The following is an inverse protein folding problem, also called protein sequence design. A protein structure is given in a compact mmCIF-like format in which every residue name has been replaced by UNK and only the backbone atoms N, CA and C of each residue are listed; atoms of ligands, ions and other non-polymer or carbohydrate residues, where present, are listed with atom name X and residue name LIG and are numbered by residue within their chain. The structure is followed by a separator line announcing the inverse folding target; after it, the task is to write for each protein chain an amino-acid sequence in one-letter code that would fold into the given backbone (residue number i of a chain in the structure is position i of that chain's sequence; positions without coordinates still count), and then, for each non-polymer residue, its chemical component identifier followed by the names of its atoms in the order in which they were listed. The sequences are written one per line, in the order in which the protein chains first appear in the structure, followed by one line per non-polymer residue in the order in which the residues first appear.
data_IF_530162304202
#
_entry.id   IF_530162304202
#
_cell.length_a   1.000
_cell.length_b   1.000
_cell.length_c   1.000
_cell.angle_alpha   90.00
_cell.angle_beta   90.00
_cell.angle_gamma   90.00
#
_symmetry.space_group_name_H-M   'P 1'
#
loop_
_entity.id
_entity.type
_entity.pdbx_description
1 polymer ?
#
# COMPACT_ATOMS: atom_id res chain seq x y z
N UNK A 1 -87.08 1.87 -19.88
CA UNK A 1 -87.68 1.81 -21.45
C UNK A 1 -88.92 0.98 -20.85
N UNK A 2 -89.76 0.81 -20.30
CA UNK A 2 -91.27 0.02 -20.14
C UNK A 2 -91.86 -0.46 -21.16
N UNK A 3 -92.06 -1.52 -21.94
CA UNK A 3 -92.94 -2.07 -22.97
C UNK A 3 -94.55 -2.41 -22.60
N UNK A 4 -95.50 -1.68 -23.58
CA UNK A 4 -96.90 -2.37 -23.18
C UNK A 4 -96.58 -3.57 -24.08
N UNK A 5 -97.00 -5.06 -24.11
CA UNK A 5 -97.37 -6.12 -25.04
C UNK A 5 -99.21 -5.84 -24.56
N UNK A 6 -99.56 -5.60 -26.19
CA UNK A 6 -101.42 -5.85 -25.93
C UNK A 6 -101.53 -7.44 -26.40
N UNK A 7 -102.17 -8.05 -25.40
CA UNK A 7 -102.58 -9.59 -26.08
C UNK A 7 -104.23 -9.41 -26.21
N UNK A 8 -104.60 -9.87 -27.89
CA UNK A 8 -105.94 -10.27 -27.94
C UNK A 8 -106.34 -11.44 -27.97
N UNK A 9 -107.29 -11.71 -27.23
CA UNK A 9 -107.94 -13.23 -26.96
C UNK A 9 -109.14 -13.41 -27.86
N UNK A 10 -110.13 -13.93 -28.79
CA UNK A 10 -111.37 -13.71 -29.01
C UNK A 10 -112.16 -15.17 -27.89
N UNK A 11 -113.46 -14.53 -27.40
CA UNK A 11 -113.55 -15.65 -26.15
C UNK A 11 -115.08 -15.69 -26.42
N UNK A 12 -115.23 -17.00 -26.57
CA UNK A 12 -116.99 -17.52 -27.07
C UNK A 12 -117.28 -17.81 -25.65
N UNK A 13 -118.53 -16.34 -24.85
CA UNK A 13 -119.17 -16.59 -24.07
C UNK A 13 -120.42 -17.11 -24.60
N UNK A 14 -121.08 -18.48 -23.97
CA UNK A 14 -122.48 -18.95 -23.90
C UNK A 14 -123.52 -18.46 -22.95
N UNK A 15 -124.76 -17.27 -23.41
CA UNK A 15 -125.48 -17.24 -22.82
C UNK A 15 -126.87 -18.21 -23.54
N UNK A 16 -127.71 -18.59 -22.14
CA UNK A 16 -128.90 -19.00 -22.25
C UNK A 16 -129.73 -18.51 -21.27
N UNK A 17 -131.37 -17.85 -21.67
CA UNK A 17 -132.20 -17.93 -20.56
C UNK A 17 -133.74 -18.50 -21.40
N UNK A 18 -134.70 -18.39 -20.29
CA UNK A 18 -136.05 -18.87 -20.63
C UNK A 18 -137.19 -17.74 -20.56
N UNK A 19 -137.62 -17.67 -21.45
CA UNK A 19 -139.12 -16.24 -21.52
C UNK A 19 -140.46 -17.11 -21.34
N UNK A 20 -141.23 -16.70 -20.08
CA UNK A 20 -142.22 -17.22 -20.03
C UNK A 20 -143.60 -16.23 -20.25
N UNK A 21 -144.72 -16.44 -20.78
CA UNK A 21 -145.52 -16.42 -21.33
C UNK A 21 -146.57 -16.14 -20.44
N UNK A 22 -147.60 -15.26 -19.96
CA UNK A 22 -148.77 -15.56 -19.50
C UNK A 22 -149.97 -16.39 -20.27
N UNK A 23 -150.59 -17.26 -18.86
CA UNK A 23 -152.15 -17.95 -19.85
C UNK A 23 -152.86 -17.28 -20.51
N UNK A 24 -153.25 -17.76 -21.66
CA UNK A 24 -153.78 -17.91 -22.78
C UNK A 24 -153.82 -19.06 -23.47
N UNK A 25 -154.58 -20.16 -23.58
CA UNK A 25 -155.34 -21.07 -24.11
C UNK A 25 -154.19 -21.71 -25.24
N UNK A 26 -152.72 -21.22 -25.14
CA UNK A 26 -151.50 -22.19 -25.45
C UNK A 26 -149.98 -21.90 -25.16
N UNK A 27 -150.22 -22.10 -23.68
CA UNK A 27 -149.38 -21.38 -22.39
C UNK A 27 -148.09 -22.20 -23.04
N UNK A 28 -146.82 -22.12 -23.14
CA UNK A 28 -145.48 -22.84 -22.82
C UNK A 28 -144.23 -21.95 -22.82
N UNK A 29 -143.42 -22.20 -22.48
CA UNK A 29 -141.96 -21.55 -21.60
C UNK A 29 -140.98 -21.85 -23.26
N UNK A 30 -140.43 -20.60 -23.32
CA UNK A 30 -139.41 -21.03 -24.66
C UNK A 30 -138.10 -20.88 -23.96
N UNK A 31 -137.06 -21.62 -23.95
CA UNK A 31 -135.61 -21.42 -23.51
C UNK A 31 -134.99 -21.23 -24.80
N UNK A 32 -134.32 -19.92 -24.62
CA UNK A 32 -133.02 -19.65 -26.06
C UNK A 32 -131.83 -19.77 -25.35
N UNK A 33 -130.79 -19.98 -25.95
CA UNK A 33 -129.08 -20.12 -25.76
C UNK A 33 -128.18 -19.67 -26.78
N UNK A 34 -127.60 -19.16 -26.66
CA UNK A 34 -126.62 -18.77 -28.40
C UNK A 34 -125.50 -18.64 -27.47
N UNK A 35 -124.20 -18.47 -28.71
CA UNK A 35 -122.65 -17.95 -28.13
C UNK A 35 -122.53 -16.83 -28.44
N UNK A 36 -122.22 -15.34 -27.70
CA UNK A 36 -121.49 -14.57 -28.08
C UNK A 36 -120.17 -14.32 -28.08
N UNK A 37 -119.54 -13.93 -29.10
CA UNK A 37 -118.07 -13.82 -29.53
C UNK A 37 -117.58 -12.76 -28.69
N UNK A 38 -117.12 -12.21 -27.85
CA UNK A 38 -116.43 -11.34 -27.49
C UNK A 38 -114.90 -11.10 -27.50
N UNK A 39 -114.26 -9.94 -28.02
CA UNK A 39 -112.70 -10.10 -27.77
C UNK A 39 -112.29 -9.05 -26.64
N UNK A 40 -111.48 -9.95 -25.71
CA UNK A 40 -111.11 -9.53 -24.84
C UNK A 40 -109.70 -8.96 -24.92
N UNK A 41 -109.43 -8.04 -25.02
CA UNK A 41 -107.84 -7.07 -25.09
C UNK A 41 -107.17 -7.04 -23.36
N UNK A 42 -106.42 -7.59 -23.10
CA UNK A 42 -105.25 -7.49 -22.02
C UNK A 42 -103.92 -6.83 -22.90
N UNK A 43 -103.71 -5.62 -21.91
CA UNK A 43 -103.01 -5.21 -22.26
C UNK A 43 -101.59 -5.11 -20.82
N UNK A 44 -100.90 -6.29 -21.02
CA UNK A 44 -99.34 -6.19 -19.97
C UNK A 44 -97.99 -5.28 -19.90
N UNK A 45 -98.39 -4.51 -19.48
CA UNK A 45 -97.79 -3.69 -18.92
C UNK A 45 -96.08 -4.02 -18.04
N UNK A 46 -95.03 -4.12 -19.35
CA UNK A 46 -93.69 -4.50 -18.01
C UNK A 46 -93.41 -3.39 -17.74
N UNK A 47 -92.86 -3.10 -16.33
CA UNK A 47 -92.41 -1.90 -15.86
C UNK A 47 -90.52 -2.49 -16.12
N UNK A 48 -89.77 -1.81 -16.70
CA UNK A 48 -88.65 -1.93 -16.51
C UNK A 48 -87.58 -1.39 -15.58
N UNK A 49 -88.01 -0.24 -15.42
CA UNK A 49 -87.10 0.46 -14.29
C UNK A 49 -86.53 0.08 -13.66
N UNK A 50 -87.13 -1.12 -12.10
CA UNK A 50 -86.92 -1.73 -11.19
C UNK A 50 -85.51 -2.21 -11.92
N UNK A 51 -85.45 -3.33 -12.93
CA UNK A 51 -84.47 -3.90 -13.59
C UNK A 51 -83.23 -3.21 -13.87
N UNK A 52 -83.80 -1.47 -14.54
CA UNK A 52 -82.86 -0.81 -14.89
C UNK A 52 -81.56 -0.12 -13.70
N UNK A 53 -82.27 0.02 -12.72
CA UNK A 53 -81.94 0.82 -11.38
C UNK A 53 -81.07 -0.81 -10.66
N UNK A 54 -81.36 -2.24 -10.71
CA UNK A 54 -80.42 -3.10 -10.79
C UNK A 54 -79.50 -2.88 -10.91
N UNK A 55 -79.42 -2.78 -12.62
CA UNK A 55 -78.12 -2.58 -13.36
C UNK A 55 -77.52 -1.64 -13.04
N UNK A 56 -77.50 -0.22 -13.03
CA UNK A 56 -77.31 0.80 -12.46
C UNK A 56 -76.43 0.63 -11.16
N UNK A 57 -77.05 0.14 -10.25
CA UNK A 57 -76.78 -0.03 -9.19
C UNK A 57 -75.30 -1.13 -8.72
N UNK A 58 -75.66 -2.01 -9.94
CA UNK A 58 -74.59 -3.14 -9.79
C UNK A 58 -73.26 -2.51 -10.35
N UNK A 59 -73.74 -1.73 -11.10
CA UNK A 59 -72.15 -1.40 -12.49
C UNK A 59 -71.77 -0.01 -11.36
N UNK A 60 -72.45 0.71 -10.58
CA UNK A 60 -71.88 1.49 -10.00
C UNK A 60 -70.63 0.82 -8.27
N UNK A 61 -71.36 -0.38 -8.15
CA UNK A 61 -70.74 -1.43 -7.09
C UNK A 61 -69.54 -1.85 -7.67
N UNK A 62 -69.91 -2.66 -9.00
CA UNK A 62 -68.42 -2.76 -9.52
C UNK A 62 -67.67 -1.39 -9.88
N UNK A 63 -67.53 -0.46 -10.42
CA UNK A 63 -66.97 0.62 -10.27
C UNK A 63 -66.38 1.19 -8.99
N UNK A 64 -66.96 0.80 -8.20
CA UNK A 64 -66.35 0.86 -6.80
C UNK A 64 -65.21 -0.15 -6.22
N UNK A 65 -65.84 -1.43 -6.78
CA UNK A 65 -64.52 -2.75 -6.13
C UNK A 65 -63.62 -2.32 -6.86
N UNK A 66 -63.79 -2.28 -8.29
CA UNK A 66 -62.60 -1.73 -8.86
C UNK A 66 -61.75 -0.41 -8.62
N UNK A 67 -62.14 0.60 -8.01
CA UNK A 67 -61.30 1.92 -7.69
C UNK A 67 -61.00 1.16 -6.70
N UNK A 68 -61.37 0.68 -5.74
CA UNK A 68 -60.89 0.38 -4.05
C UNK A 68 -59.64 -0.84 -4.74
N UNK A 69 -60.17 -1.54 -5.45
CA UNK A 69 -58.28 -2.83 -5.82
C UNK A 69 -57.62 -2.26 -6.37
N UNK A 70 -57.77 -1.18 -7.92
CA UNK A 70 -56.75 -0.42 -7.85
C UNK A 70 -56.25 0.73 -6.92
N UNK A 71 -56.65 1.15 -5.70
CA UNK A 71 -56.15 1.31 -4.89
C UNK A 71 -55.32 0.56 -3.83
N UNK A 72 -55.90 -0.31 -3.55
CA UNK A 72 -54.97 -1.39 -2.42
C UNK A 72 -54.34 -1.76 -3.61
N UNK A 73 -53.95 -2.29 -5.15
CA UNK A 73 -52.61 -2.63 -5.63
C UNK A 73 -51.79 -1.89 -5.72
N UNK A 74 -52.25 -0.30 -5.94
CA UNK A 74 -51.32 0.52 -5.99
C UNK A 74 -50.27 1.04 -4.55
N UNK A 75 -51.59 0.60 -3.00
CA UNK A 75 -50.74 1.07 -2.36
C UNK A 75 -49.90 0.09 -2.03
N UNK A 76 -50.29 -1.64 -2.44
CA UNK A 76 -49.49 -2.89 -2.10
C UNK A 76 -48.01 -2.48 -2.73
N UNK A 77 -48.12 -1.91 -3.92
CA UNK A 77 -47.24 -1.80 -5.34
C UNK A 77 -45.80 -0.77 -4.35
N UNK A 78 -46.26 0.02 -3.87
CA UNK A 78 -45.82 1.00 -2.81
C UNK A 78 -45.52 0.26 -1.82
N UNK A 79 -46.35 -0.21 -0.60
CA UNK A 79 -45.45 -1.04 0.14
C UNK A 79 -44.23 -1.96 -0.28
N UNK A 80 -44.25 -2.66 -1.04
CA UNK A 80 -43.25 -3.37 -1.65
C UNK A 80 -42.17 -2.82 -1.95
N UNK A 81 -41.91 -1.23 -3.03
CA UNK A 81 -41.08 -1.16 -3.17
C UNK A 81 -40.35 -0.21 -2.50
N UNK A 82 -41.47 0.37 -1.17
CA UNK A 82 -40.89 0.95 0.43
C UNK A 82 -39.74 0.19 1.00
N UNK A 83 -40.81 -1.61 1.18
CA UNK A 83 -39.72 -2.30 1.84
C UNK A 83 -38.21 -2.78 0.90
N UNK A 84 -38.59 -2.97 -0.24
CA UNK A 84 -37.49 -3.40 -1.17
C UNK A 84 -36.28 -2.42 -1.06
N UNK A 85 -36.51 -1.14 -0.75
CA UNK A 85 -35.22 -0.13 -0.72
C UNK A 85 -35.13 -0.35 0.64
N UNK A 86 -35.54 -0.32 1.82
CA UNK A 86 -35.15 -0.74 3.13
C UNK A 86 -34.47 -1.88 3.03
N UNK A 87 -34.73 -3.17 2.65
CA UNK A 87 -34.03 -4.18 2.71
C UNK A 87 -32.44 -3.87 2.38
N UNK A 88 -32.72 -3.72 0.70
CA UNK A 88 -31.46 -3.35 0.53
C UNK A 88 -30.98 -2.37 0.86
N UNK A 89 -30.89 -0.97 1.10
CA UNK A 89 -30.25 0.07 2.11
C UNK A 89 -29.55 -0.94 3.49
N UNK A 90 -30.39 -1.93 3.91
CA UNK A 90 -29.96 -2.47 5.18
C UNK A 90 -28.87 -3.24 4.76
N UNK A 91 -29.01 -4.19 3.85
CA UNK A 91 -28.22 -5.01 3.25
C UNK A 91 -26.68 -4.22 2.53
N UNK A 92 -27.08 -3.38 2.41
CA UNK A 92 -25.62 -2.64 1.28
C UNK A 92 -24.91 -2.38 2.58
N UNK A 93 -25.37 -1.67 3.66
CA UNK A 93 -24.95 -0.71 5.24
C UNK A 93 -24.49 -2.13 5.89
N UNK A 94 -24.92 -3.26 6.02
CA UNK A 94 -24.73 -4.27 6.53
C UNK A 94 -23.56 -4.82 6.18
N UNK A 95 -22.93 -5.09 4.66
CA UNK A 95 -22.16 -5.67 3.74
C UNK A 95 -20.94 -4.64 4.18
N UNK A 96 -20.98 -3.26 3.91
CA UNK A 96 -19.96 -2.17 3.55
C UNK A 96 -19.61 -2.18 5.34
N UNK A 97 -20.35 -2.14 6.62
CA UNK A 97 -20.10 -2.28 7.94
C UNK A 97 -19.10 -3.38 8.67
N UNK A 98 -19.90 -5.14 7.81
CA UNK A 98 -18.92 -5.97 8.09
C UNK A 98 -17.59 -6.15 7.48
N UNK A 99 -17.24 -5.34 5.60
CA UNK A 99 -15.84 -5.33 5.09
C UNK A 99 -14.63 -3.93 5.90
N UNK A 100 -15.68 -3.13 6.68
CA UNK A 100 -15.08 -2.30 7.19
C UNK A 100 -14.47 -2.99 8.35
N UNK A 101 -15.32 -3.45 9.31
CA UNK A 101 -14.95 -4.22 10.51
C UNK A 101 -13.74 -5.38 10.21
N UNK A 102 -13.94 -6.39 8.81
CA UNK A 102 -12.80 -6.91 8.56
C UNK A 102 -11.25 -6.11 8.00
N UNK A 103 -11.54 -5.35 7.23
CA UNK A 103 -10.28 -4.15 6.93
C UNK A 103 -9.44 -3.43 8.28
N UNK A 104 -10.73 -3.51 9.12
CA UNK A 104 -10.23 -2.48 10.75
C UNK A 104 -9.57 -3.98 11.30
N UNK A 105 -9.67 -5.26 11.55
CA UNK A 105 -9.51 -6.48 12.35
C UNK A 105 -7.81 -6.77 11.44
N UNK A 106 -7.91 -6.79 10.20
CA UNK A 106 -6.41 -6.84 9.36
C UNK A 106 -5.40 -5.88 9.60
N UNK A 107 -5.49 -4.84 10.07
CA UNK A 107 -4.89 -3.41 10.05
C UNK A 107 -4.46 -3.43 11.77
N UNK A 108 -5.50 -4.15 12.36
CA UNK A 108 -4.73 -4.20 13.82
C UNK A 108 -3.83 -5.46 14.38
N UNK A 109 -4.49 -6.18 13.21
CA UNK A 109 -3.02 -8.05 13.37
C UNK A 109 -2.04 -7.38 12.87
N UNK A 110 -1.96 -6.63 11.86
CA UNK A 110 -0.68 -6.47 10.99
C UNK A 110 0.31 -5.49 11.55
N UNK A 111 -0.42 -4.59 12.06
CA UNK A 111 0.04 -3.23 13.60
C UNK A 111 0.87 -4.17 14.50
N UNK A 112 -0.14 -5.06 15.11
CA UNK A 112 0.65 -6.39 16.46
C UNK A 112 1.76 -6.50 16.06
N UNK A 113 1.60 -7.26 14.58
CA UNK A 113 2.95 -8.25 14.33
C UNK A 113 3.92 -7.27 13.97
N UNK A 114 3.59 -6.17 13.26
CA UNK A 114 4.77 -4.75 13.13
C UNK A 114 5.32 -4.69 14.16
N UNK A 115 4.54 -4.06 15.47
CA UNK A 115 5.17 -3.56 16.37
C UNK A 115 5.99 -4.77 17.34
N UNK A 116 5.32 -6.21 17.38
CA UNK A 116 6.48 -7.46 17.95
C UNK A 116 7.75 -7.62 17.11
N UNK A 117 7.55 -7.51 15.91
CA UNK A 117 9.14 -7.57 15.01
C UNK A 117 9.34 -6.27 15.50
N UNK A 118 9.20 -5.11 15.74
CA UNK A 118 10.17 -4.13 15.73
C UNK A 118 10.59 -4.01 17.13
N UNK A 119 9.71 -4.60 18.46
CA UNK A 119 10.74 -4.83 19.57
C UNK A 119 11.55 -5.89 19.18
N UNK A 120 11.50 -7.02 18.59
CA UNK A 120 12.89 -8.43 18.51
C UNK A 120 13.55 -7.40 17.54
N UNK A 121 13.45 -6.39 16.60
CA UNK A 121 14.94 -5.98 16.10
C UNK A 121 15.47 -5.11 16.99
N UNK A 122 14.82 -4.47 17.79
CA UNK A 122 15.78 -3.85 18.99
C UNK A 122 16.21 -4.10 19.92
N UNK A 123 15.82 -5.29 20.35
CA UNK A 123 16.72 -6.27 21.44
C UNK A 123 17.50 -7.10 20.70
N UNK A 124 17.77 -7.27 19.22
CA UNK A 124 18.82 -7.96 18.48
C UNK A 124 19.70 -6.84 18.58
N UNK A 125 19.44 -5.33 18.30
CA UNK A 125 20.58 -4.14 17.80
C UNK A 125 21.45 -4.59 19.61
N UNK A 126 20.07 -3.72 20.17
CA UNK A 126 20.65 -4.11 22.08
C UNK A 126 21.84 -5.04 22.34
N UNK A 127 22.16 -6.43 21.88
CA UNK A 127 22.42 -7.35 21.95
C UNK A 127 23.95 -7.15 20.84
N UNK A 128 23.59 -6.75 20.07
CA UNK A 128 25.16 -6.08 18.59
C UNK A 128 25.79 -5.60 19.53
N UNK A 129 25.30 -3.86 20.52
CA UNK A 129 26.19 -3.23 21.41
C UNK A 129 26.66 -3.93 22.17
N UNK A 130 25.80 -4.71 23.22
CA UNK A 130 26.59 -5.66 24.30
C UNK A 130 27.59 -6.55 23.81
N UNK A 131 27.61 -7.17 23.01
CA UNK A 131 28.58 -8.02 22.01
C UNK A 131 30.03 -7.03 21.60
N UNK A 132 29.63 -6.20 21.08
CA UNK A 132 30.40 -4.89 20.86
C UNK A 132 31.60 -4.42 21.79
N UNK A 133 30.49 -3.98 23.24
CA UNK A 133 31.11 -4.06 24.58
C UNK A 133 32.18 -4.96 24.77
N UNK A 134 31.65 -6.07 24.80
CA UNK A 134 32.44 -7.66 25.24
C UNK A 134 33.23 -7.63 24.60
N UNK A 135 33.33 -8.05 23.29
CA UNK A 135 34.65 -7.85 22.03
C UNK A 135 36.13 -6.78 22.63
N UNK A 136 35.28 -5.36 22.91
CA UNK A 136 36.42 -4.61 23.30
C UNK A 136 37.24 -4.32 24.24
N UNK A 137 36.45 -4.87 25.69
CA UNK A 137 36.82 -5.38 26.51
C UNK A 137 38.24 -6.59 26.72
N UNK A 138 37.32 -7.94 25.97
CA UNK A 138 38.31 -8.39 26.13
C UNK A 138 39.37 -8.48 24.74
N UNK A 139 39.62 -7.17 23.58
CA UNK A 139 40.40 -7.25 23.09
C UNK A 139 41.68 -6.41 23.64
N UNK A 140 41.43 -5.19 24.59
CA UNK A 140 41.75 -4.26 24.97
C UNK A 140 42.65 -5.25 26.66
N UNK A 141 42.06 -6.63 27.08
CA UNK A 141 42.57 -7.46 28.33
C UNK A 141 43.61 -8.25 27.39
N UNK A 142 43.34 -8.78 26.41
CA UNK A 142 44.42 -9.23 25.55
C UNK A 142 45.64 -8.56 25.33
N UNK A 143 45.14 -7.46 24.51
CA UNK A 143 46.00 -6.49 24.16
C UNK A 143 47.17 -6.03 25.42
N UNK A 144 46.88 -5.93 26.55
CA UNK A 144 47.59 -5.56 28.23
C UNK A 144 48.11 -6.62 28.33
N UNK A 145 47.89 -7.56 28.11
CA UNK A 145 48.23 -9.08 28.57
C UNK A 145 49.69 -9.32 27.74
N UNK A 146 49.78 -8.88 26.44
CA UNK A 146 50.86 -8.75 25.29
C UNK A 146 51.66 -7.92 25.78
N UNK A 147 51.21 -6.66 25.67
CA UNK A 147 52.09 -5.37 26.30
C UNK A 147 52.59 -6.00 27.71
N UNK A 148 52.23 -6.40 28.62
CA UNK A 148 52.90 -6.93 29.65
C UNK A 148 53.89 -7.82 29.62
N UNK A 149 54.09 -8.48 28.48
CA UNK A 149 54.59 -9.57 28.47
C UNK A 149 55.74 -9.20 27.50
N UNK A 150 56.00 -8.53 26.76
CA UNK A 150 56.87 -7.47 25.95
C UNK A 150 57.60 -6.73 26.76
N UNK A 151 57.18 -5.77 28.13
CA UNK A 151 57.68 -5.65 29.38
C UNK A 151 58.68 -5.77 29.69
N UNK A 152 58.08 -7.18 30.15
CA UNK A 152 58.43 -8.04 31.79
C UNK A 152 59.66 -9.18 30.29
N UNK A 153 59.54 -9.11 29.19
CA UNK A 153 60.96 -9.91 28.24
C UNK A 153 61.79 -8.47 28.21
N UNK A 154 61.80 -7.49 27.82
CA UNK A 154 62.72 -6.31 27.71
C UNK A 154 63.46 -6.19 28.85
N UNK A 155 62.50 -5.74 29.93
CA UNK A 155 63.18 -6.01 31.10
C UNK A 155 63.94 -6.92 32.17
N UNK A 156 63.95 -8.57 31.40
CA UNK A 156 64.51 -9.51 31.76
C UNK A 156 65.87 -9.58 30.72
N UNK A 157 65.79 -9.36 29.75
CA UNK A 157 66.35 -8.97 29.05
C UNK A 157 67.76 -7.91 28.83
N UNK A 158 66.99 -6.60 29.47
CA UNK A 158 67.97 -5.99 29.98
C UNK A 158 69.16 -5.90 31.39
N UNK A 159 68.06 -6.84 32.58
CA UNK A 159 68.77 -7.56 33.37
C UNK A 159 69.88 -8.55 32.92
N UNK A 160 70.01 -9.07 31.90
CA UNK A 160 70.65 -10.17 31.65
C UNK A 160 71.68 -9.75 30.71
N UNK A 161 71.73 -8.50 29.96
CA UNK A 161 72.78 -7.77 29.56
C UNK A 161 73.80 -7.18 30.35
N UNK A 162 72.83 -6.74 31.25
CA UNK A 162 73.55 -6.28 32.64
C UNK A 162 73.87 -7.27 33.19
N UNK A 163 73.96 -8.29 34.07
CA UNK A 163 74.72 -9.00 34.47
C UNK A 163 75.99 -10.12 33.87
N UNK A 164 75.63 -9.92 32.51
CA UNK A 164 76.73 -10.96 31.71
C UNK A 164 77.37 -9.80 31.16
N UNK A 165 77.37 -8.83 31.19
CA UNK A 165 78.69 -7.21 30.73
C UNK A 165 78.50 -6.66 32.44
N UNK A 166 78.37 -7.53 33.43
CA UNK A 166 78.43 -6.56 35.05
C UNK A 166 79.90 -5.74 34.92
N UNK A 167 81.00 -6.73 34.72
CA UNK A 167 82.06 -5.59 35.08
C UNK A 167 82.58 -4.65 34.10
N UNK A 168 82.17 -4.72 32.77
CA UNK A 168 82.21 -3.71 31.87
C UNK A 168 81.36 -2.93 32.68
N UNK A 169 79.91 -2.71 33.05
CA UNK A 169 79.30 -1.36 33.36
C UNK A 169 80.16 -1.08 34.77
N UNK A 170 80.75 -2.34 35.55
CA UNK A 170 81.48 -1.30 36.85
C UNK A 170 82.41 -0.44 36.34
N UNK A 171 83.00 -0.96 35.57
CA UNK A 171 84.65 -0.21 35.58
C UNK A 171 83.76 1.13 34.55
N UNK A 172 82.91 0.98 33.08
CA UNK A 172 82.60 2.52 33.01
C UNK A 172 81.78 3.00 34.00
N UNK A 173 81.35 2.72 34.88
CA UNK A 173 80.73 3.76 36.58
C UNK A 173 82.16 4.00 37.17
N UNK A 174 82.94 3.13 37.34
CA UNK A 174 84.47 3.58 37.75
C UNK A 174 85.25 4.77 37.54
N UNK A 175 85.74 4.42 35.95
CA UNK A 175 85.88 5.25 35.07
C UNK A 175 85.30 6.80 35.09
N UNK A 176 83.78 6.73 34.95
CA UNK A 176 83.08 8.27 35.16
C UNK A 176 83.46 8.39 36.31
N UNK A 177 82.74 8.31 37.48
CA UNK A 177 83.33 8.47 38.59
C UNK A 177 84.32 9.24 39.07
N UNK A 178 85.82 8.63 38.81
CA UNK A 178 87.09 9.48 38.56
C UNK A 178 87.59 10.20 37.52
N UNK A 179 86.67 10.42 36.36
CA UNK A 179 86.86 11.37 35.53
C UNK A 179 85.69 12.61 36.23
N UNK A 180 84.84 12.33 36.89
CA UNK A 180 84.33 13.24 37.70
C UNK A 180 85.31 14.12 38.95
N UNK A 181 85.88 12.61 39.42
CA UNK A 181 87.09 13.58 40.92
C UNK A 181 88.01 14.14 40.11
N UNK A 182 88.57 14.21 38.51
CA UNK A 182 89.71 14.75 38.17
C UNK A 182 89.26 16.07 37.97
N UNK A 183 87.90 16.06 37.33
CA UNK A 183 87.27 17.49 36.93
C UNK A 183 87.23 18.01 38.20
N UNK A 184 86.25 17.61 39.36
CA UNK A 184 86.10 18.73 40.58
C UNK A 184 87.70 18.54 41.78
N UNK A 185 88.90 18.22 41.61
CA UNK A 185 89.67 18.15 42.86
C UNK A 185 91.30 18.06 42.50
N UNK A 186 91.79 18.04 41.27
CA UNK A 186 93.08 17.96 41.15
C UNK A 186 93.76 18.28 40.38
N UNK A 187 93.31 19.56 39.31
CA UNK A 187 93.73 20.08 38.20
C UNK A 187 93.73 21.79 38.24
N UNK A 188 94.08 22.68 39.57
CA UNK A 188 93.78 23.89 38.68
C UNK A 188 94.50 24.14 38.10
N UNK A 189 96.12 23.46 37.99
CA UNK A 189 97.09 23.94 36.88
C UNK A 189 97.08 23.23 35.43
N UNK A 190 95.90 21.83 35.56
CA UNK A 190 96.03 21.20 34.66
C UNK A 190 94.78 21.70 33.85
N UNK A 191 93.55 22.17 34.14
CA UNK A 191 92.52 22.92 33.97
C UNK A 191 92.79 24.02 32.80
N UNK A 192 93.84 24.56 33.41
CA UNK A 192 94.83 25.67 32.60
C UNK A 192 94.83 25.18 31.25
N UNK A 193 95.54 24.38 31.31
CA UNK A 193 96.25 23.62 29.81
C UNK A 193 95.30 23.00 29.08
N UNK A 194 94.41 21.58 29.67
CA UNK A 194 93.16 20.97 29.28
C UNK A 194 91.73 22.43 28.84
N UNK A 195 91.53 22.99 29.68
CA UNK A 195 90.83 24.23 29.67
C UNK A 195 91.27 24.95 27.75
N UNK A 196 92.38 25.28 27.85
CA UNK A 196 93.11 25.69 26.39
C UNK A 196 92.94 24.46 24.97
N UNK A 197 93.25 23.58 25.52
CA UNK A 197 93.86 22.28 24.65
C UNK A 197 92.34 21.25 24.18
N UNK A 198 91.64 21.20 25.38
CA UNK A 198 90.25 20.37 25.63
C UNK A 198 89.21 21.25 25.54
N UNK A 199 88.85 22.75 25.38
CA UNK A 199 87.92 23.40 25.26
C UNK A 199 88.06 23.65 23.63
N UNK A 200 88.79 23.43 22.64
CA UNK A 200 88.51 23.27 21.17
C UNK A 200 88.50 21.79 20.96
N UNK A 201 88.62 21.06 21.68
CA UNK A 201 88.51 19.26 21.22
C UNK A 201 86.64 19.13 21.63
N UNK A 202 86.41 19.31 22.34
CA UNK A 202 85.13 19.52 23.04
C UNK A 202 84.02 20.74 22.56
N UNK A 203 84.26 21.75 21.62
CA UNK A 203 83.70 22.58 20.85
C UNK A 203 83.62 21.86 19.61
N UNK A 204 84.58 21.11 19.15
CA UNK A 204 84.86 19.87 17.75
C UNK A 204 83.47 18.86 18.06
N UNK A 205 83.82 18.25 19.15
CA UNK A 205 83.72 17.08 19.65
C UNK A 205 81.63 18.01 19.60
N UNK A 206 81.44 18.43 20.38
CA UNK A 206 79.73 18.84 20.00
C UNK A 206 79.59 19.44 18.62
N UNK A 207 80.02 20.17 18.34
CA UNK A 207 80.09 20.43 17.21
C UNK A 207 79.36 19.29 16.14
N UNK A 208 80.29 18.37 16.20
CA UNK A 208 80.66 16.90 15.12
C UNK A 208 78.80 16.29 15.63
N UNK A 209 78.55 16.36 17.15
CA UNK A 209 77.50 15.75 17.71
C UNK A 209 76.17 16.57 17.10
N UNK A 210 76.21 18.05 17.08
CA UNK A 210 75.31 18.76 16.53
C UNK A 210 74.83 18.39 15.22
N UNK A 211 76.58 17.91 13.89
CA UNK A 211 76.34 18.09 12.76
C UNK A 211 75.35 16.83 12.56
N UNK A 212 76.06 15.50 13.27
CA UNK A 212 75.26 14.30 13.24
C UNK A 212 73.92 13.98 13.25
N UNK A 213 73.69 15.14 14.36
CA UNK A 213 72.11 15.12 14.99
C UNK A 213 71.22 16.20 13.81
N UNK A 214 72.00 16.57 13.47
CA UNK A 214 71.26 17.75 12.06
C UNK A 214 71.32 16.79 10.83
N UNK A 215 71.97 15.82 10.39
CA UNK A 215 71.88 14.81 9.75
C UNK A 215 71.08 13.71 9.81
N UNK A 216 70.90 13.18 11.10
CA UNK A 216 69.89 12.49 11.22
C UNK A 216 68.19 13.04 11.60
N UNK A 217 68.29 14.00 11.46
CA UNK A 217 66.87 14.92 10.76
C UNK A 217 66.96 15.04 9.94
N UNK A 218 67.67 15.19 8.98
CA UNK A 218 67.89 15.50 7.68
C UNK A 218 67.25 14.00 7.20
N UNK A 219 67.59 13.14 7.71
CA UNK A 219 67.35 11.56 7.10
C UNK A 219 65.98 11.49 7.27
N UNK A 220 65.95 11.73 8.60
CA UNK A 220 64.14 11.17 9.10
C UNK A 220 63.16 12.09 8.55
N UNK A 221 63.48 13.50 7.62
CA UNK A 221 62.54 14.23 6.67
C UNK A 221 62.79 13.77 5.26
N UNK A 222 63.59 13.10 5.35
CA UNK A 222 64.20 12.87 3.61
C UNK A 222 63.17 11.28 3.89
N UNK A 223 63.14 10.26 5.02
CA UNK A 223 61.76 9.48 4.95
C UNK A 223 60.74 9.35 4.77
N UNK A 224 60.44 10.89 5.99
CA UNK A 224 59.28 10.64 5.70
C UNK A 224 58.38 11.41 4.49
N UNK A 225 59.29 12.71 3.34
CA UNK A 225 58.86 12.97 2.56
C UNK A 225 58.71 11.86 1.36
N UNK A 226 59.78 10.60 1.69
CA UNK A 226 59.63 9.54 0.50
C UNK A 226 58.01 8.99 0.55
N UNK A 227 58.02 8.25 2.43
CA UNK A 227 56.66 7.83 2.59
C UNK A 227 55.26 8.70 2.24
N UNK A 228 55.68 10.20 2.25
CA UNK A 228 54.52 10.88 1.94
C UNK A 228 54.14 10.84 0.19
N UNK A 229 54.91 10.67 -0.84
CA UNK A 229 55.08 10.44 -1.99
C UNK A 229 54.44 8.97 -2.28
N UNK A 230 55.11 7.82 -1.59
CA UNK A 230 54.33 6.96 -1.70
C UNK A 230 53.19 6.47 -1.46
N UNK A 231 52.62 7.61 -0.60
CA UNK A 231 51.09 7.07 0.10
C UNK A 231 50.21 8.05 -1.14
N UNK A 232 50.91 9.28 -1.47
CA UNK A 232 49.99 9.97 -2.50
C UNK A 232 49.68 9.14 -4.14
N UNK A 233 51.28 8.18 -4.30
CA UNK A 233 50.65 7.74 -5.39
C UNK A 233 49.91 6.34 -4.94
N UNK A 234 49.82 6.03 -3.55
CA UNK A 234 48.85 4.60 -4.01
C UNK A 234 47.72 5.12 -3.66
N UNK A 235 47.43 5.90 -3.06
CA UNK A 235 45.83 7.05 -2.88
C UNK A 235 45.52 7.37 -4.36
N UNK A 236 46.58 8.32 -5.29
CA UNK A 236 46.02 8.05 -6.56
C UNK A 236 45.68 6.62 -8.04
N UNK A 237 46.47 5.78 -7.00
CA UNK A 237 46.16 4.30 -8.16
C UNK A 237 44.66 3.87 -7.33
N UNK A 238 44.43 4.09 -6.15
CA UNK A 238 43.62 3.38 -5.45
C UNK A 238 42.36 4.35 -5.47
N UNK A 239 42.27 5.44 -5.67
CA UNK A 239 40.81 6.56 -5.81
C UNK A 239 40.59 6.05 -7.50
N UNK A 240 39.22 5.49 -6.97
CA UNK A 240 38.52 5.63 -8.39
C UNK A 240 38.46 6.86 -9.44
N UNK A 241 39.38 7.08 -10.15
CA UNK A 241 39.29 8.42 -10.93
C UNK A 241 38.01 8.50 -11.81
N UNK A 242 36.94 8.25 -11.29
CA UNK A 242 35.43 8.63 -11.44
C UNK A 242 35.35 10.09 -12.64
N UNK A 243 36.24 9.96 -13.41
CA UNK A 243 36.23 11.17 -14.47
C UNK A 243 35.34 10.22 -15.31
N UNK A 244 34.53 9.76 -15.88
CA UNK A 244 33.33 9.62 -17.32
C UNK A 244 31.94 10.38 -16.31
N UNK A 245 31.55 10.96 -17.13
CA UNK A 245 30.21 11.29 -17.82
C UNK A 245 29.38 10.14 -17.82
N UNK A 246 29.29 10.01 -16.70
CA UNK A 246 28.45 8.61 -16.49
C UNK A 246 26.93 9.84 -17.01
N UNK A 247 26.49 8.85 -17.67
CA UNK A 247 24.71 9.02 -18.02
C UNK A 247 23.71 8.10 -16.97
N UNK A 248 23.48 9.31 -16.14
CA UNK A 248 22.57 8.23 -15.09
C UNK A 248 21.24 8.87 -15.94
N UNK A 249 20.61 7.84 -15.76
CA UNK A 249 19.11 7.71 -16.57
C UNK A 249 17.94 7.73 -14.94
N UNK A 250 17.39 8.51 -15.07
CA UNK A 250 16.61 8.84 -13.91
C UNK A 250 14.74 8.17 -14.13
N UNK A 251 14.19 7.67 -13.50
CA UNK A 251 12.77 7.29 -13.94
C UNK A 251 11.59 8.59 -13.71
N UNK A 252 10.76 8.88 -14.71
CA UNK A 252 9.72 9.55 -14.53
C UNK A 252 8.82 8.71 -14.70
N UNK A 253 7.49 9.88 -14.10
CA UNK A 253 6.48 8.72 -14.20
C UNK A 253 5.55 9.77 -15.42
N UNK A 254 5.09 9.28 -16.11
CA UNK A 254 4.14 10.21 -17.01
C UNK A 254 2.67 9.89 -17.03
N UNK A 255 1.43 10.68 -16.88
CA UNK A 255 0.07 10.04 -16.24
C UNK A 255 -0.89 10.60 -17.36
N UNK A 256 -1.59 9.78 -18.30
CA UNK A 256 -2.99 10.56 -18.76
C UNK A 256 -3.91 10.10 -18.22
N UNK A 257 -4.87 11.28 -17.84
CA UNK A 257 -5.88 10.61 -17.13
C UNK A 257 -7.12 11.45 -18.41
N UNK A 258 -8.15 10.78 -18.38
CA UNK A 258 -9.40 11.41 -18.95
C UNK A 258 -10.09 11.90 -17.88
N UNK A 259 -10.63 13.11 -17.27
CA UNK A 259 -11.61 13.93 -17.31
C UNK A 259 -12.77 13.73 -17.14
N UNK A 260 -14.21 13.76 -16.47
CA UNK A 260 -15.67 13.53 -16.66
C UNK A 260 -15.90 14.67 -17.68
N UNK A 261 -15.27 15.21 -18.15
CA UNK A 261 -15.55 16.17 -19.48
C UNK A 261 -15.31 16.17 -20.58
N UNK A 262 -14.41 14.27 -21.01
CA UNK A 262 -13.91 14.15 -22.24
C UNK A 262 -12.60 14.93 -22.76
N UNK A 263 -11.96 15.50 -21.41
CA UNK A 263 -10.52 16.30 -21.36
C UNK A 263 -8.93 15.66 -20.91
N UNK A 264 -8.49 15.18 -21.92
CA UNK A 264 -7.04 14.44 -21.38
C UNK A 264 -6.40 15.57 -20.23
N UNK A 265 -6.49 15.55 -19.48
CA UNK A 265 -5.14 15.69 -18.03
C UNK A 265 -4.34 14.89 -17.72
N UNK A 266 -2.86 15.49 -18.35
CA UNK A 266 -1.63 15.22 -18.34
C UNK A 266 -0.36 15.17 -16.81
N UNK A 267 0.11 14.45 -16.39
CA UNK A 267 0.62 14.82 -15.71
C UNK A 267 2.02 14.32 -15.29
N UNK A 268 3.06 15.03 -15.20
CA UNK A 268 4.30 14.24 -15.21
C UNK A 268 4.95 14.80 -13.56
N UNK A 269 5.30 13.52 -12.98
CA UNK A 269 6.30 12.99 -11.67
C UNK A 269 7.66 13.32 -11.94
N UNK A 270 8.47 14.12 -11.78
CA UNK A 270 9.99 13.97 -11.72
C UNK A 270 10.52 13.91 -10.13
N UNK A 271 11.30 13.36 -10.33
CA UNK A 271 12.60 13.35 -8.74
C UNK A 271 13.28 14.03 -8.56
N UNK A 272 12.72 14.68 -7.30
CA UNK A 272 13.25 16.08 -6.49
C UNK A 272 14.90 16.50 -6.36
N UNK A 273 15.42 14.94 -6.38
CA UNK A 273 17.33 15.51 -6.75
C UNK A 273 17.92 15.76 -7.77
N UNK A 274 17.16 15.55 -9.07
CA UNK A 274 17.67 16.14 -10.49
C UNK A 274 17.30 17.90 -10.79
N UNK A 275 17.79 18.42 -11.17
CA UNK A 275 17.36 19.48 -11.75
C UNK A 275 16.04 19.37 -12.80
N UNK A 276 14.97 20.48 -11.91
CA UNK A 276 13.97 19.85 -12.49
C UNK A 276 14.27 20.58 -14.08
N UNK A 277 13.66 19.76 -15.19
CA UNK A 277 13.45 19.91 -16.52
C UNK A 277 12.42 20.62 -16.96
N UNK A 278 12.52 21.52 -17.66
CA UNK A 278 10.60 21.89 -17.81
C UNK A 278 10.02 21.18 -18.52
N UNK A 279 8.96 20.95 -17.79
CA UNK A 279 8.09 20.25 -17.98
C UNK A 279 6.76 20.06 -19.33
N UNK A 280 7.04 21.15 -20.26
CA UNK A 280 6.33 21.16 -21.35
C UNK A 280 7.55 20.40 -22.47
N UNK A 281 8.90 20.88 -22.32
CA UNK A 281 9.77 20.00 -23.11
C UNK A 281 9.70 18.84 -23.24
N UNK A 282 9.91 18.45 -22.05
CA UNK A 282 10.27 17.02 -21.73
C UNK A 282 8.76 16.43 -22.30
N UNK A 283 7.51 17.16 -21.98
CA UNK A 283 6.36 16.40 -22.65
C UNK A 283 6.56 16.11 -24.15
N UNK A 284 6.93 17.65 -24.87
CA UNK A 284 6.71 17.48 -26.32
C UNK A 284 7.98 16.45 -26.68
N UNK A 285 9.23 16.19 -26.75
CA UNK A 285 10.20 14.90 -26.97
C UNK A 285 9.11 13.73 -26.64
N UNK A 286 8.89 13.61 -25.21
CA UNK A 286 8.38 12.29 -25.37
C UNK A 286 6.90 11.77 -25.87
N UNK A 287 5.95 12.62 -26.37
CA UNK A 287 5.23 12.12 -27.57
C UNK A 287 5.34 12.15 -29.01
N UNK A 288 7.15 12.78 -29.26
CA UNK A 288 7.81 12.63 -30.95
C UNK A 288 8.39 11.75 -30.62
N UNK A 289 8.68 10.83 -29.62
CA UNK A 289 9.49 9.89 -29.73
C UNK A 289 9.27 8.89 -30.37
N UNK A 290 9.52 8.36 -31.24
CA UNK A 290 8.91 7.14 -32.03
C UNK A 290 9.03 5.29 -31.07
N UNK A 291 8.22 5.02 -30.13
CA UNK A 291 8.14 4.10 -29.25
C UNK A 291 8.51 2.34 -30.05
N UNK A 292 8.85 1.70 -29.64
CA UNK A 292 9.16 0.33 -30.38
C UNK A 292 8.84 -0.81 -29.32
N UNK A 293 8.42 -2.06 -30.16
CA UNK A 293 8.22 -3.06 -29.09
C UNK A 293 9.03 -3.55 -28.41
N UNK A 294 9.41 -3.72 -27.29
CA UNK A 294 10.54 -4.53 -26.64
C UNK A 294 10.98 -6.06 -27.37
N UNK A 295 11.67 -5.73 -27.83
CA UNK A 295 12.51 -7.27 -28.23
C UNK A 295 11.75 -8.35 -27.59
N UNK A 296 11.72 -9.56 -28.01
CA UNK A 296 11.09 -10.57 -27.61
C UNK A 296 12.12 -11.44 -26.37
N UNK A 297 13.20 -11.24 -26.57
CA UNK A 297 14.23 -11.55 -25.85
C UNK A 297 14.50 -11.34 -24.42
N UNK A 298 14.24 -9.68 -24.60
CA UNK A 298 14.14 -8.91 -23.04
C UNK A 298 12.58 -9.08 -22.30
N UNK A 299 11.54 -9.30 -23.21
CA UNK A 299 10.44 -9.54 -22.32
C UNK A 299 10.75 -11.16 -21.71
N UNK A 300 11.47 -11.77 -22.25
CA UNK A 300 11.03 -13.15 -21.58
C UNK A 300 12.04 -13.12 -20.14
N UNK A 301 12.97 -12.39 -20.71
CA UNK A 301 13.98 -12.12 -19.42
C UNK A 301 13.13 -11.49 -18.56
N UNK A 302 12.64 -9.84 -18.51
CA UNK A 302 11.79 -9.42 -17.52
C UNK A 302 10.86 -10.32 -17.02
N UNK A 303 10.22 -11.09 -17.81
CA UNK A 303 9.06 -12.63 -16.99
C UNK A 303 9.50 -12.94 -16.00
N UNK A 304 11.09 -13.65 -16.28
CA UNK A 304 11.95 -14.48 -15.20
C UNK A 304 12.12 -14.07 -14.71
N UNK A 305 12.51 -12.30 -14.54
CA UNK A 305 12.77 -11.81 -13.22
C UNK A 305 11.59 -11.45 -12.16
N UNK A 306 10.71 -10.93 -12.73
CA UNK A 306 9.89 -10.81 -12.35
C UNK A 306 8.92 -11.86 -11.64
N UNK A 307 8.82 -12.49 -11.97
CA UNK A 307 7.98 -13.77 -11.78
C UNK A 307 9.07 -14.35 -10.65
N UNK A 308 10.22 -14.41 -10.53
CA UNK A 308 11.32 -14.92 -8.94
C UNK A 308 11.13 -13.77 -8.48
N UNK A 309 10.69 -12.58 -8.25
CA UNK A 309 11.05 -11.47 -7.69
C UNK A 309 9.34 -11.49 -6.70
N UNK A 310 8.37 -12.26 -7.61
CA UNK A 310 6.81 -12.35 -7.13
C UNK A 310 6.95 -13.74 -5.72
N UNK A 311 7.50 -14.79 -6.40
CA UNK A 311 7.64 -16.03 -6.08
C UNK A 311 8.70 -15.86 -4.43
N UNK A 312 9.53 -14.84 -4.88
CA UNK A 312 10.58 -14.61 -3.36
C UNK A 312 9.82 -13.99 -2.42
N UNK A 313 8.69 -12.87 -2.57
CA UNK A 313 8.04 -12.21 -1.61
C UNK A 313 6.56 -13.01 -1.70
N UNK A 314 6.04 -13.58 -2.31
CA UNK A 314 4.58 -14.57 -2.32
C UNK A 314 4.86 -15.69 -1.98
N UNK A 315 4.93 -16.66 -1.27
CA UNK A 315 5.16 -17.73 -0.58
C UNK A 315 3.41 -18.27 -1.08
N UNK A 316 3.54 -19.64 -1.69
CA UNK A 316 2.52 -20.21 -2.87
C UNK A 316 1.67 -20.91 -1.05
N UNK A 317 1.74 -20.73 -0.09
CA UNK A 317 1.24 -21.55 1.16
C UNK A 317 -0.48 -20.48 1.84
N UNK A 318 -0.60 -19.63 1.50
CA UNK A 318 -1.79 -18.87 1.13
C UNK A 318 -2.02 -18.47 -0.09
N UNK A 319 -3.86 -18.56 0.26
CA UNK A 319 -4.79 -18.49 -0.98
C UNK A 319 -4.91 -17.09 -0.79
N UNK A 320 -4.84 -15.84 0.34
CA UNK A 320 -4.95 -14.43 -0.25
C UNK A 320 -3.75 -14.21 -0.93
N UNK A 321 -2.69 -14.71 -0.69
CA UNK A 321 -0.94 -14.33 -1.53
C UNK A 321 -1.06 -14.81 -2.78
N UNK A 322 -1.81 -16.19 -2.83
CA UNK A 322 -2.26 -16.29 -4.31
C UNK A 322 -3.25 -15.52 -5.15
N UNK A 323 -4.33 -15.34 -4.46
CA UNK A 323 -4.90 -14.45 -5.32
C UNK A 323 -4.47 -12.85 -5.79
N UNK A 324 -3.19 -12.44 -4.87
CA UNK A 324 -2.48 -10.90 -5.10
C UNK A 324 -1.88 -11.17 -5.93
N UNK A 325 -0.96 -12.62 -5.85
CA UNK A 325 0.04 -12.78 -6.90
C UNK A 325 -0.61 -12.79 -8.23
N UNK A 326 -2.09 -12.91 -8.55
CA UNK A 326 -3.06 -13.10 -9.58
C UNK A 326 -3.36 -12.09 -10.39
N UNK A 327 -3.69 -10.73 -9.29
CA UNK A 327 -3.76 -9.67 -9.50
C UNK A 327 -2.65 -9.04 -10.10
N UNK A 328 -1.82 -8.97 -9.36
CA UNK A 328 -0.59 -8.25 -9.88
C UNK A 328 -0.07 -9.28 -11.39
N UNK A 329 0.35 -9.92 -11.57
CA UNK A 329 0.38 -10.85 -13.16
C UNK A 329 -1.07 -10.09 -13.96
N UNK A 330 -2.21 -10.08 -13.63
CA UNK A 330 -3.21 -9.31 -14.30
C UNK A 330 -2.73 -7.69 -14.60
N UNK A 331 -2.29 -7.00 -14.19
CA UNK A 331 -1.90 -5.65 -14.11
C UNK A 331 -0.89 -5.56 -15.43
N UNK A 332 0.08 -6.73 -15.24
CA UNK A 332 1.27 -6.57 -16.25
C UNK A 332 1.11 -6.82 -17.32
N UNK A 333 0.70 -6.11 -18.01
CA UNK A 333 0.79 -5.94 -19.64
C UNK A 333 2.14 -5.78 -20.46
N UNK A 334 3.09 -7.01 -19.97
CA UNK A 334 4.30 -6.67 -20.61
C UNK A 334 4.49 -7.03 -22.26
N UNK A 335 3.36 -6.89 -23.15
CA UNK A 335 3.77 -6.79 -24.31
C UNK A 335 2.88 -5.55 -24.65
N UNK A 336 2.59 -4.54 -24.27
CA UNK A 336 2.47 -3.13 -24.31
C UNK A 336 3.41 -2.58 -23.54
N UNK A 337 4.86 -3.08 -23.35
CA UNK A 337 6.30 -2.08 -23.45
C UNK A 337 6.49 -2.10 -24.28
N UNK A 338 6.88 -0.46 -24.61
CA UNK A 338 7.86 0.23 -25.75
C UNK A 338 8.91 0.51 -24.98
N UNK A 339 10.14 0.47 -25.67
CA UNK A 339 11.34 1.02 -25.76
C UNK A 339 11.64 2.25 -26.67
N UNK A 340 12.71 2.63 -26.35
CA UNK A 340 13.59 3.83 -27.65
C UNK A 340 14.53 2.79 -28.39
#
# INVERSE_FOLDING_TARGET
MSYTKTIRKTVRIPYSGSVSYGPSQSGGSVSYSGTVTEEIEVNVEVDTEPFEESIYNCNQSIGGLTGAVVATEAAQIASINANAKKVSGAIVKGFFSTIRSEITQQIAELKSQVDATLIHLRGLAQRCVEKQKQMERDYNSIAKRYLKTFEDLNNELSNRIYELNKPAFAFSKQSNQQNNRAYENDLVSTVAVFGKEGAELEAKISASIVKKRALDTIEKANTFLLKQKQLEELINRNMLKESKNATAYAPICFIEMENEQKQIDKKLYQQEFISQMPTNELMDNFLKQNWHKLPEENIVQLKRYFNIEIDNRYSNSDNHNSRVKGHILKMLQLNEIECI
#
